data_IF_797584376585
#
_entry.id   IF_797584376585
#
_cell.length_a   1.000
_cell.length_b   1.000
_cell.length_c   1.000
_cell.angle_alpha   90.00
_cell.angle_beta   90.00
_cell.angle_gamma   90.00
#
_symmetry.space_group_name_H-M   'P 1'
#
loop_
_entity.id
_entity.type
_entity.pdbx_description
1 polymer ?
#
# COMPACT_ATOMS: atom_id res chain seq x y z
N UNK A 1 3.73 -3.95 10.54
CA UNK A 1 2.17 -5.02 10.94
C UNK A 1 1.25 -4.26 11.66
N UNK A 2 -0.31 -3.84 11.46
CA UNK A 2 -1.15 -4.49 11.80
C UNK A 2 -1.49 -5.57 12.20
N UNK A 3 -1.90 -5.53 13.32
CA UNK A 3 -2.36 -6.31 14.16
C UNK A 3 -4.21 -6.93 14.76
N UNK A 4 -4.67 -7.12 14.03
CA UNK A 4 -6.00 -7.10 14.29
C UNK A 4 -6.76 -8.50 15.32
N UNK A 5 -7.77 -7.87 16.07
CA UNK A 5 -7.84 -9.20 17.28
C UNK A 5 -9.13 -10.22 16.66
N UNK A 6 -9.07 -11.48 16.57
CA UNK A 6 -9.68 -12.33 16.28
C UNK A 6 -11.39 -11.92 16.38
N UNK A 7 -12.05 -11.85 15.56
CA UNK A 7 -13.70 -11.15 16.09
C UNK A 7 -14.11 -9.28 15.81
N UNK A 8 -13.05 -9.10 15.24
CA UNK A 8 -13.83 -7.79 14.74
C UNK A 8 -14.20 -7.74 13.62
N UNK A 9 -15.68 -8.46 14.57
CA UNK A 9 -17.51 -7.85 13.66
C UNK A 9 -17.70 -7.00 15.32
N UNK A 10 -17.89 -5.74 14.61
CA UNK A 10 -18.18 -4.80 16.33
C UNK A 10 -18.80 -5.35 16.93
N UNK A 11 -17.68 -5.70 17.99
CA UNK A 11 -18.48 -6.17 19.59
C UNK A 11 -18.06 -5.01 20.68
N UNK A 12 -19.52 -4.50 20.72
CA UNK A 12 -18.93 -3.56 21.49
C UNK A 12 -18.34 -4.09 23.12
N UNK A 13 -18.55 -3.52 23.55
CA UNK A 13 -17.79 -3.93 25.13
C UNK A 13 -18.77 -4.47 26.19
N UNK A 14 -19.67 -4.73 25.73
CA UNK A 14 -20.36 -5.32 26.93
C UNK A 14 -20.92 -6.63 26.44
N UNK A 15 -20.69 -6.96 24.64
CA UNK A 15 -20.68 -8.24 24.29
C UNK A 15 -19.02 -9.13 25.09
N UNK A 16 -18.31 -8.51 25.49
CA UNK A 16 -17.10 -9.45 25.30
C UNK A 16 -17.31 -9.36 26.89
N UNK A 17 -18.28 -8.57 27.84
CA UNK A 17 -18.64 -9.02 29.29
C UNK A 17 -19.28 -10.49 29.13
N UNK A 18 -20.06 -11.25 28.09
CA UNK A 18 -20.59 -12.18 28.42
C UNK A 18 -20.40 -13.47 27.93
N UNK A 19 -18.76 -13.29 27.45
CA UNK A 19 -18.45 -14.65 26.99
C UNK A 19 -17.54 -15.34 28.82
N UNK A 20 -18.84 -16.06 28.97
CA UNK A 20 -18.04 -16.24 29.93
C UNK A 20 -17.27 -17.71 29.68
N UNK A 21 -15.93 -17.75 29.87
CA UNK A 21 -14.54 -19.06 30.32
C UNK A 21 -15.50 -20.45 30.41
N UNK A 22 -14.73 -21.34 30.05
CA UNK A 22 -15.00 -22.58 30.35
C UNK A 22 -14.54 -22.83 31.88
N UNK A 23 -15.69 -23.73 32.64
CA UNK A 23 -15.44 -23.70 33.91
C UNK A 23 -14.23 -24.07 34.52
N UNK A 24 -13.52 -24.39 33.94
CA UNK A 24 -12.15 -24.88 34.30
C UNK A 24 -10.88 -24.40 33.66
N UNK A 25 -11.52 -23.11 32.93
CA UNK A 25 -10.73 -22.70 32.49
C UNK A 25 -10.81 -21.10 32.99
N UNK A 26 -9.43 -20.32 32.71
CA UNK A 26 -9.27 -18.48 33.34
C UNK A 26 -10.00 -18.02 32.10
N UNK A 27 -10.55 -16.94 32.10
CA UNK A 27 -11.79 -15.92 31.01
C UNK A 27 -10.32 -15.88 30.14
N UNK A 28 -11.10 -15.69 29.04
CA UNK A 28 -10.44 -15.10 28.12
C UNK A 28 -9.62 -14.23 28.03
N UNK A 29 -8.76 -14.12 28.08
CA UNK A 29 -7.48 -13.23 28.19
C UNK A 29 -6.26 -13.29 29.43
N UNK A 30 -7.06 -14.27 30.52
CA UNK A 30 -5.98 -14.75 31.33
C UNK A 30 -4.37 -15.28 31.08
N UNK A 31 -4.93 -15.87 30.33
CA UNK A 31 -3.65 -16.80 29.66
C UNK A 31 -2.22 -15.90 29.20
N UNK A 32 -2.92 -14.54 29.33
CA UNK A 32 -2.20 -13.48 28.80
C UNK A 32 -1.08 -13.12 30.62
N UNK A 33 -1.89 -13.51 31.43
CA UNK A 33 -1.33 -13.26 32.68
C UNK A 33 0.13 -13.82 32.79
N UNK A 34 -0.14 -15.46 32.27
CA UNK A 34 1.24 -16.30 31.90
C UNK A 34 2.48 -15.54 30.91
N UNK A 35 2.35 -14.44 30.30
CA UNK A 35 3.30 -13.94 29.18
C UNK A 35 3.36 -14.49 28.64
N UNK A 36 2.51 -15.14 27.73
CA UNK A 36 2.23 -16.62 26.50
C UNK A 36 2.05 -15.44 24.99
N UNK A 37 1.79 -14.41 25.07
CA UNK A 37 1.51 -13.47 24.32
C UNK A 37 0.18 -13.48 24.02
N UNK A 38 -0.29 -12.57 23.07
CA UNK A 38 -1.66 -11.81 22.35
C UNK A 38 -2.08 -13.15 21.11
N UNK A 39 -0.87 -13.65 20.61
CA UNK A 39 -1.03 -14.48 19.68
C UNK A 39 -2.86 -15.40 19.52
N UNK A 40 -3.83 -15.91 20.45
CA UNK A 40 -4.85 -16.27 20.71
C UNK A 40 -5.65 -15.83 20.41
N UNK A 41 -5.49 -13.97 20.58
CA UNK A 41 -6.65 -12.83 20.75
C UNK A 41 -6.52 -12.46 19.31
N UNK A 42 -5.06 -12.35 18.62
CA UNK A 42 -4.75 -11.43 17.80
C UNK A 42 -3.95 -12.35 16.34
N UNK A 43 -4.51 -11.63 15.67
CA UNK A 43 -4.37 -12.33 13.78
C UNK A 43 -2.97 -11.61 13.01
N UNK A 44 -1.86 -11.41 12.63
CA UNK A 44 -1.42 -11.09 11.42
C UNK A 44 -2.26 -10.85 10.68
N UNK A 45 -2.41 -9.27 9.63
CA UNK A 45 -3.13 -9.18 9.22
C UNK A 45 -2.01 -8.58 7.75
N UNK A 46 -2.49 -9.13 6.59
CA UNK A 46 -1.38 -8.39 5.72
C UNK A 46 -2.15 -7.37 5.49
N UNK A 47 -1.20 -5.58 5.38
CA UNK A 47 -1.74 -4.76 5.08
C UNK A 47 -0.78 -4.10 4.03
N UNK A 48 -1.67 -4.65 3.04
CA UNK A 48 -1.08 -4.11 1.45
C UNK A 48 -0.22 -2.36 1.61
N UNK A 49 0.86 -2.43 1.68
CA UNK A 49 1.78 -0.94 1.63
C UNK A 49 1.92 -0.54 0.04
N UNK A 50 1.50 0.31 -0.42
CA UNK A 50 1.42 0.78 -1.81
C UNK A 50 2.91 1.60 -1.36
N UNK A 51 3.80 1.80 -2.59
CA UNK A 51 5.15 2.86 -2.41
C UNK A 51 4.52 4.07 -2.55
N UNK A 52 4.94 5.38 -1.89
CA UNK A 52 4.68 6.29 -1.39
C UNK A 52 4.33 7.18 -2.91
N UNK A 53 4.95 6.88 -3.73
CA UNK A 53 4.90 7.50 -5.37
C UNK A 53 2.60 7.00 -5.83
N UNK A 54 2.79 5.69 -5.79
CA UNK A 54 1.04 5.35 -6.00
C UNK A 54 0.46 5.91 -5.01
N UNK A 55 0.57 5.69 -3.47
CA UNK A 55 -0.26 6.06 -2.96
C UNK A 55 -0.49 8.04 -2.87
N UNK A 56 0.44 8.67 -2.92
CA UNK A 56 0.23 9.93 -3.56
C UNK A 56 -0.04 10.51 -4.73
N UNK A 57 -0.41 9.30 -6.06
CA UNK A 57 -1.26 10.04 -7.24
C UNK A 57 -2.61 10.09 -6.72
N UNK A 58 -3.10 11.17 -7.19
CA UNK A 58 -4.73 11.80 -6.97
C UNK A 58 -5.47 10.88 -8.26
N UNK A 59 -4.44 10.54 -9.46
CA UNK A 59 -5.31 9.82 -10.21
C UNK A 59 -4.95 8.23 -10.40
N UNK A 60 -4.52 7.65 -8.98
CA UNK A 60 -4.15 5.97 -8.76
C UNK A 60 -3.14 5.61 -9.46
N UNK A 61 -2.44 6.15 -10.07
CA UNK A 61 -1.44 5.44 -11.45
C UNK A 61 -0.55 4.64 -11.13
N UNK A 62 -0.40 3.63 -11.19
CA UNK A 62 0.71 1.96 -10.84
C UNK A 62 1.94 2.58 -10.64
N UNK A 63 2.66 3.76 -10.38
CA UNK A 63 4.04 3.96 -11.00
C UNK A 63 5.20 3.27 -10.80
N UNK A 64 5.51 2.31 -9.99
CA UNK A 64 5.88 0.92 -9.52
C UNK A 64 5.89 0.53 -10.42
N UNK A 65 4.52 -0.31 -11.19
CA UNK A 65 4.76 -1.62 -12.13
C UNK A 65 5.30 -1.02 -14.01
N UNK A 66 5.01 0.23 -14.48
CA UNK A 66 5.26 0.79 -15.41
C UNK A 66 6.52 0.84 -15.42
N UNK A 67 7.73 1.95 -14.25
CA UNK A 67 8.94 1.50 -13.98
C UNK A 67 9.80 0.74 -13.93
N UNK A 68 8.90 -0.19 -12.98
CA UNK A 68 9.28 -1.70 -13.86
C UNK A 68 10.18 -2.19 -15.29
N UNK A 69 9.27 -2.15 -15.80
CA UNK A 69 8.88 -2.53 -17.35
C UNK A 69 10.23 -1.20 -18.22
N UNK A 70 10.12 0.04 -17.28
CA UNK A 70 11.03 0.63 -18.24
C UNK A 70 12.42 0.89 -17.96
N UNK A 71 12.67 0.44 -16.69
CA UNK A 71 13.98 0.32 -16.19
C UNK A 71 14.83 -0.91 -16.85
N UNK A 72 13.79 -1.92 -17.50
CA UNK A 72 14.09 -3.24 -18.09
C UNK A 72 14.08 -2.74 -19.59
N UNK A 73 14.23 -1.70 -19.94
CA UNK A 73 14.24 -1.26 -21.87
C UNK A 73 12.79 -1.72 -22.45
N UNK A 74 11.73 -2.41 -21.53
CA UNK A 74 10.71 -2.56 -22.24
C UNK A 74 9.44 -1.44 -22.41
N UNK A 75 9.59 -0.54 -22.72
CA UNK A 75 9.13 0.71 -23.19
C UNK A 75 7.45 0.28 -23.72
N UNK A 76 7.53 -0.56 -24.52
CA UNK A 76 5.82 -1.04 -25.06
C UNK A 76 5.38 -1.31 -23.76
N UNK A 77 5.47 -2.42 -22.98
CA UNK A 77 4.92 -3.01 -21.65
C UNK A 77 4.79 -1.72 -20.74
N UNK A 78 6.07 -0.95 -20.43
CA UNK A 78 5.62 0.19 -19.50
C UNK A 78 4.45 1.03 -19.81
N UNK A 79 4.60 1.42 -21.21
CA UNK A 79 3.32 2.49 -21.83
C UNK A 79 1.77 1.76 -21.91
N UNK A 80 1.77 0.53 -22.23
CA UNK A 80 0.62 -0.51 -22.13
C UNK A 80 -0.27 -0.32 -20.39
N UNK A 81 1.04 -0.38 -19.58
CA UNK A 81 0.77 -0.49 -18.43
C UNK A 81 0.49 1.18 -17.53
N UNK A 82 0.74 1.68 -18.57
CA UNK A 82 0.39 3.72 -18.00
C UNK A 82 -0.85 3.64 -18.27
N UNK A 83 -1.11 3.33 -19.68
CA UNK A 83 -2.79 3.74 -19.85
C UNK A 83 -3.59 2.50 -19.75
N UNK A 84 -3.38 2.17 -18.81
CA UNK A 84 -4.62 1.66 -17.78
C UNK A 84 -5.23 2.55 -17.07
N UNK A 85 -4.21 2.88 -16.53
CA UNK A 85 -4.75 4.03 -15.35
C UNK A 85 -4.47 5.74 -16.07
N UNK A 86 -4.06 5.68 -16.94
CA UNK A 86 -3.93 7.17 -17.23
C UNK A 86 -3.62 7.50 -19.34
N UNK A 87 -4.40 8.08 -19.74
CA UNK A 87 -5.03 7.18 -20.80
C UNK A 87 -4.31 8.06 -21.75
N UNK A 88 -3.59 9.58 -21.94
CA UNK A 88 -2.64 10.59 -21.93
C UNK A 88 -1.29 11.17 -21.28
N UNK A 89 -0.41 9.44 -20.64
CA UNK A 89 0.69 10.01 -20.66
C UNK A 89 1.75 11.20 -20.99
N UNK A 90 1.53 11.38 -22.51
CA UNK A 90 2.54 12.74 -23.13
C UNK A 90 1.95 13.75 -22.81
N UNK A 91 0.59 14.09 -22.38
CA UNK A 91 -0.05 15.14 -21.87
C UNK A 91 -0.16 15.43 -20.22
N UNK A 92 -0.16 14.26 -19.64
CA UNK A 92 0.42 14.25 -17.48
C UNK A 92 1.91 13.64 -17.60
N UNK A 93 2.63 14.15 -18.65
CA UNK A 93 3.94 14.06 -18.16
C UNK A 93 4.41 15.42 -18.25
N UNK A 94 3.44 16.58 -19.20
CA UNK A 94 3.88 17.51 -18.73
C UNK A 94 3.15 18.64 -18.02
N UNK A 95 1.93 18.14 -17.53
CA UNK A 95 1.17 19.42 -16.94
C UNK A 95 0.53 18.82 -15.06
N UNK A 96 1.37 17.69 -15.13
CA UNK A 96 0.97 16.98 -13.80
C UNK A 96 1.68 17.69 -12.12
N UNK A 97 1.19 18.20 -11.15
CA UNK A 97 2.27 18.27 -10.12
C UNK A 97 2.87 17.83 -9.60
N UNK A 98 3.24 16.35 -10.31
CA UNK A 98 4.88 15.48 -9.38
C UNK A 98 4.18 15.35 -8.26
N UNK A 99 2.82 15.11 -7.73
CA UNK A 99 2.87 14.62 -5.90
C UNK A 99 3.59 13.47 -6.13
N UNK A 100 3.69 12.69 -6.64
CA UNK A 100 4.34 11.44 -6.35
C UNK A 100 6.30 11.54 -6.48
N UNK A 101 6.62 12.37 -7.29
CA UNK A 101 8.11 12.47 -6.51
C UNK A 101 7.92 13.39 -5.36
N UNK A 102 7.47 14.29 -4.88
CA UNK A 102 7.25 14.70 -3.75
C UNK A 102 6.89 13.82 -2.45
N UNK A 103 6.11 12.87 -2.67
CA UNK A 103 6.46 11.59 -1.68
C UNK A 103 7.96 10.94 -1.75
N UNK A 104 8.12 10.55 -2.59
CA UNK A 104 9.30 9.88 -3.23
C UNK A 104 10.40 9.53 -1.98
N UNK A 105 10.44 7.85 -1.37
CA UNK A 105 11.15 7.60 -0.18
C UNK A 105 12.86 8.64 -0.49
N UNK A 106 13.33 8.19 -1.85
CA UNK A 106 14.33 8.77 -2.02
C UNK A 106 14.69 10.15 -1.44
N UNK A 107 14.16 10.65 -1.30
CA UNK A 107 13.92 12.22 -1.39
C UNK A 107 14.77 12.49 0.46
N UNK A 108 14.33 11.46 1.29
CA UNK A 108 15.62 11.65 2.43
C UNK A 108 17.24 11.08 2.42
N UNK A 109 17.39 10.52 0.81
CA UNK A 109 18.68 10.00 0.62
C UNK A 109 19.31 10.83 -0.30
N UNK A 110 18.68 11.08 -1.43
CA UNK A 110 18.97 11.89 -2.66
C UNK A 110 18.24 12.67 -3.28
N UNK A 111 18.31 12.16 -4.39
CA UNK A 111 17.23 13.13 -5.32
C UNK A 111 16.06 11.71 -5.38
N UNK A 112 14.92 12.59 -5.86
CA UNK A 112 13.38 11.92 -5.99
C UNK A 112 13.68 11.28 -7.44
N UNK A 113 12.95 10.24 -7.99
CA UNK A 113 13.34 9.66 -9.05
C UNK A 113 12.29 10.06 -10.11
N UNK A 114 12.82 10.96 -11.26
CA UNK A 114 12.27 11.09 -12.40
C UNK A 114 10.92 10.57 -12.68
N UNK A 115 10.11 10.57 -12.15
CA UNK A 115 8.76 9.47 -12.75
C UNK A 115 7.66 10.53 -14.03
N UNK A 116 7.41 11.59 -13.99
CA UNK A 116 7.21 12.27 -14.58
C UNK A 116 8.27 12.46 -15.98
N UNK A 117 9.74 12.82 -15.87
CA UNK A 117 10.24 12.64 -17.12
C UNK A 117 9.85 10.97 -17.70
N UNK A 118 10.19 10.19 -16.87
CA UNK A 118 10.20 8.97 -17.28
C UNK A 118 8.61 8.72 -18.05
N UNK A 119 7.54 9.22 -17.30
CA UNK A 119 6.09 9.02 -17.90
C UNK A 119 5.86 10.07 -19.19
N UNK A 120 6.90 11.23 -19.31
CA UNK A 120 6.62 12.04 -20.79
C UNK A 120 7.22 11.32 -21.48
N UNK A 121 8.22 10.62 -21.03
CA UNK A 121 9.31 9.75 -22.56
C UNK A 121 8.44 8.89 -22.99
N UNK A 122 8.05 8.04 -22.61
CA UNK A 122 7.19 7.07 -22.60
C UNK A 122 5.90 7.37 -23.38
N UNK A 123 5.18 8.09 -23.18
CA UNK A 123 4.45 8.98 -23.96
C UNK A 123 4.65 9.42 -25.00
N UNK A 124 5.63 10.30 -25.11
CA UNK A 124 6.29 10.83 -26.54
C UNK A 124 6.93 9.44 -27.35
N UNK A 125 7.42 8.05 -27.08
CA UNK A 125 7.52 7.24 -27.31
C UNK A 125 6.22 6.34 -28.15
N UNK A 126 5.58 6.44 -28.24
CA UNK A 126 3.86 5.88 -28.13
C UNK A 126 3.19 6.71 -29.54
N UNK A 127 3.67 7.91 -29.48
CA UNK A 127 3.61 8.82 -30.37
C UNK A 127 3.99 8.54 -31.91
#
# INVERSE_FOLDING_TARGET
>A
MLVRRRGDVMQTKETMMRVKPFAITLDVGTSLANRTGSWRTLKPVYVDRLPPCNAKCPAGVQCQAWLFHAQSGNYENAWKQIIEDNPFPAVMGRVCYHTCQGACNRNGIDEPVGINAVERFLGDYAL
#
